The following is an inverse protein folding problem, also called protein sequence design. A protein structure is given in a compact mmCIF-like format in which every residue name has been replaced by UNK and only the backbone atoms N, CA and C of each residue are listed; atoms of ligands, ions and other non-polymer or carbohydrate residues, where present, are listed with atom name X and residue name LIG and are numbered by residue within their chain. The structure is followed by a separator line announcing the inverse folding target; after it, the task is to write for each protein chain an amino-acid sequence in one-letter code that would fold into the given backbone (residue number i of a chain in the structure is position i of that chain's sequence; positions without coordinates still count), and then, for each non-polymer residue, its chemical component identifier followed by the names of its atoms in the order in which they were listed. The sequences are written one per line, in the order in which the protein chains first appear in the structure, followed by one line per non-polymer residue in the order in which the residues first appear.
data_IF_141014976507
#
_entry.id   IF_141014976507
#
_cell.length_a   1.000
_cell.length_b   1.000
_cell.length_c   1.000
_cell.angle_alpha   90.00
_cell.angle_beta   90.00
_cell.angle_gamma   90.00
#
_symmetry.space_group_name_H-M   'P 1'
#
loop_
_entity.id
_entity.type
_entity.pdbx_description
1 polymer ?
#
# COMPACT_ATOMS: atom_id res chain seq x y z
N UNK A 1 -16.60 -2.64 -13.72
CA UNK A 1 -16.14 -1.55 -12.96
C UNK A 1 -16.67 -1.51 -11.27
N UNK A 2 -15.43 -2.43 -10.45
CA UNK A 2 -16.40 -2.24 -8.90
C UNK A 2 -15.94 -0.74 -8.91
N UNK A 3 -16.90 -0.26 -8.32
CA UNK A 3 -17.03 0.89 -7.75
C UNK A 3 -16.02 0.73 -6.32
N UNK A 4 -15.33 0.67 -6.05
CA UNK A 4 -14.16 0.10 -4.73
C UNK A 4 -14.20 1.80 -4.31
N UNK A 5 -14.87 1.23 -3.06
CA UNK A 5 -14.47 2.75 -1.72
C UNK A 5 -13.13 2.76 -1.82
N UNK A 6 -12.99 4.19 -1.54
CA UNK A 6 -11.49 4.54 -1.30
C UNK A 6 -11.07 3.92 -0.48
N UNK A 7 -11.85 3.91 1.06
CA UNK A 7 -10.98 3.34 2.42
C UNK A 7 -11.10 1.89 1.64
N UNK A 8 -11.74 0.87 1.14
CA UNK A 8 -11.79 -0.29 0.68
C UNK A 8 -10.43 -0.54 0.42
N UNK A 9 -9.91 0.26 -0.66
CA UNK A 9 -8.77 0.12 -1.36
C UNK A 9 -7.03 0.64 -0.50
N UNK A 10 -7.83 1.77 0.20
CA UNK A 10 -6.79 1.95 1.61
C UNK A 10 -6.45 0.35 2.24
N UNK A 11 -7.82 0.05 3.06
CA UNK A 11 -7.92 -1.45 3.81
C UNK A 11 -6.77 -2.80 2.95
N UNK A 12 -6.94 -2.84 1.93
CA UNK A 12 -6.93 -3.87 0.59
C UNK A 12 -5.04 -3.34 0.73
N UNK A 13 -4.61 -2.18 0.39
CA UNK A 13 -3.21 -1.59 0.41
C UNK A 13 -2.74 -1.83 1.76
N UNK A 14 -3.03 -1.80 2.61
CA UNK A 14 -2.50 -1.73 4.22
C UNK A 14 -2.43 -3.12 4.45
N UNK A 15 -3.39 -4.18 4.29
CA UNK A 15 -3.16 -5.44 4.78
C UNK A 15 -2.45 -6.34 3.99
N UNK A 16 -2.17 -6.23 2.26
CA UNK A 16 -0.81 -6.57 1.32
C UNK A 16 0.27 -5.73 2.04
N UNK A 17 0.80 -4.61 2.24
CA UNK A 17 1.87 -4.06 2.78
C UNK A 17 2.20 -4.06 3.75
N UNK A 18 1.52 -4.58 5.11
CA UNK A 18 2.00 -5.31 6.52
C UNK A 18 3.12 -5.84 6.52
N UNK A 19 2.83 -7.13 5.91
CA UNK A 19 4.02 -8.14 6.02
C UNK A 19 5.31 -7.52 5.50
N UNK A 20 5.26 -6.75 4.85
CA UNK A 20 6.98 -5.89 4.41
C UNK A 20 7.20 -4.65 4.78
N UNK A 21 6.27 -4.51 5.51
CA UNK A 21 6.67 -3.25 6.48
C UNK A 21 7.25 -3.09 7.56
N UNK A 22 6.54 -4.20 8.27
CA UNK A 22 6.68 -5.24 9.24
C UNK A 22 8.06 -5.74 9.58
N UNK A 23 8.66 -6.25 8.02
CA UNK A 23 10.15 -7.37 8.22
C UNK A 23 11.00 -5.88 7.75
N UNK A 24 10.65 -5.11 7.66
CA UNK A 24 11.47 -3.32 6.92
C UNK A 24 11.81 -2.52 8.20
N UNK A 25 10.90 -2.03 9.31
CA UNK A 25 10.51 -2.08 10.70
C UNK A 25 11.57 -2.45 11.54
N UNK A 26 11.86 -4.13 11.19
CA UNK A 26 12.57 -4.48 12.45
C UNK A 26 13.90 -4.45 11.84
N UNK A 27 14.16 -3.79 11.27
CA UNK A 27 15.91 -3.40 10.99
C UNK A 27 15.91 -1.67 11.47
N UNK A 28 15.34 -1.51 11.91
CA UNK A 28 15.30 0.03 12.80
C UNK A 28 15.71 -0.22 14.19
N UNK A 29 16.38 0.98 14.71
CA UNK A 29 16.39 0.47 16.31
C UNK A 29 14.71 0.68 16.94
N UNK A 30 14.45 -0.44 17.84
CA UNK A 30 13.29 -0.46 18.46
C UNK A 30 12.40 0.40 19.08
N UNK A 31 13.19 2.14 19.73
CA UNK A 31 12.34 3.04 20.19
C UNK A 31 11.61 3.67 18.55
N UNK A 32 11.92 3.79 17.79
CA UNK A 32 11.50 4.62 16.40
C UNK A 32 10.49 3.43 15.22
N UNK A 33 10.36 2.31 15.67
CA UNK A 33 9.54 1.25 14.38
C UNK A 33 8.25 1.56 15.04
N UNK A 34 7.70 1.78 15.72
CA UNK A 34 6.17 2.35 15.80
C UNK A 34 5.62 3.48 15.17
N UNK A 35 6.81 4.27 15.35
CA UNK A 35 6.85 5.59 14.65
C UNK A 35 7.10 5.54 13.41
N UNK A 36 8.06 4.78 12.11
CA UNK A 36 8.26 4.60 11.31
C UNK A 36 6.80 4.01 10.59
N UNK A 37 6.73 2.88 10.95
CA UNK A 37 5.20 1.81 11.15
C UNK A 37 4.40 2.99 10.61
N UNK A 38 3.95 3.68 11.73
CA UNK A 38 2.96 4.68 11.53
C UNK A 38 2.85 5.77 10.25
N UNK A 39 4.18 6.60 9.88
CA UNK A 39 4.71 7.04 9.20
C UNK A 39 4.60 6.53 7.55
N UNK A 40 5.29 5.22 7.56
CA UNK A 40 4.83 4.37 6.42
C UNK A 40 3.20 3.98 6.46
N UNK A 41 2.61 3.69 7.03
CA UNK A 41 1.03 3.56 6.74
C UNK A 41 0.64 4.89 6.03
N UNK A 42 1.08 5.76 6.82
CA UNK A 42 0.44 7.28 6.33
C UNK A 42 0.50 7.75 5.08
N UNK A 43 2.02 7.65 4.60
CA UNK A 43 2.42 7.46 3.17
C UNK A 43 1.66 6.71 2.65
N UNK A 44 1.06 5.24 2.63
CA UNK A 44 0.67 4.34 1.78
C UNK A 44 -0.87 5.04 1.55
N UNK A 45 -1.81 5.27 2.40
CA UNK A 45 -2.99 6.20 2.58
C UNK A 45 -3.02 7.28 1.29
N UNK A 46 -1.89 8.39 2.12
CA UNK A 46 -1.79 9.47 0.57
C UNK A 46 -1.53 8.87 -0.50
N UNK A 47 -0.76 7.77 -0.76
CA UNK A 47 -0.50 7.59 -2.31
C UNK A 47 -1.83 6.96 -2.35
N UNK A 48 -2.28 6.16 -2.15
CA UNK A 48 -3.87 5.86 -2.65
C UNK A 48 -5.21 6.85 -2.96
N UNK A 49 -4.76 8.00 -2.17
CA UNK A 49 -5.85 9.28 -2.36
C UNK A 49 -5.10 10.12 -3.48
N UNK A 50 -3.87 10.14 -3.83
CA UNK A 50 -2.97 10.92 -4.89
C UNK A 50 -3.23 9.93 -5.53
N UNK A 51 -3.96 9.10 -6.16
CA UNK A 51 -3.97 8.04 -7.27
C UNK A 51 -2.73 7.89 -7.71
N UNK A 52 -1.71 7.58 -6.92
CA UNK A 52 -0.57 7.07 -7.38
C UNK A 52 -0.32 5.46 -7.29
N UNK A 53 -1.43 4.94 -6.01
CA UNK A 53 -1.64 3.13 -5.76
C UNK A 53 -3.17 3.57 -6.74
N UNK A 54 -2.94 2.09 -7.88
CA UNK A 54 -4.63 2.45 -8.36
C UNK A 54 -4.60 1.00 -8.62
N UNK A 55 -6.04 0.35 -7.88
CA UNK A 55 -6.27 -1.07 -8.18
C UNK A 55 -6.84 -1.44 -9.61
N UNK A 56 -5.55 -2.71 -10.10
CA UNK A 56 -5.97 -2.91 -11.21
C UNK A 56 -6.28 -4.83 -11.02
N UNK A 57 -7.15 -4.92 -12.05
CA UNK A 57 -7.43 -6.36 -12.33
C UNK A 57 -6.16 -6.84 -12.97
N UNK A 58 -5.90 -8.09 -12.64
CA UNK A 58 -4.63 -9.11 -13.54
C UNK A 58 -5.02 -8.86 -14.98
N UNK A 59 -5.88 -9.10 -15.85
CA UNK A 59 -5.50 -8.80 -16.48
C UNK A 59 -5.17 -7.01 -17.48
N UNK A 60 -5.99 -6.65 -16.84
CA UNK A 60 -5.62 -4.85 -16.84
C UNK A 60 -4.27 -5.12 -17.04
N UNK A 61 -3.56 -5.71 -15.80
CA UNK A 61 -1.91 -5.49 -15.61
C UNK A 61 -1.13 -6.22 -16.76
N UNK A 62 -1.30 -7.34 -17.50
CA UNK A 62 -1.29 -8.23 -18.42
C UNK A 62 -1.61 -7.28 -19.73
N UNK A 63 -2.35 -6.74 -20.23
CA UNK A 63 -2.80 -5.62 -21.51
C UNK A 63 -1.39 -4.30 -21.30
N UNK A 64 -1.33 -4.19 -20.42
CA UNK A 64 -0.34 -2.68 -19.74
C UNK A 64 1.18 -3.07 -19.88
N UNK A 65 1.36 -4.36 -19.53
CA UNK A 65 2.89 -4.76 -19.58
C UNK A 65 3.54 -5.89 -20.59
N UNK A 66 2.48 -5.79 -21.89
CA UNK A 66 3.04 -6.79 -23.01
C UNK A 66 3.35 -5.95 -24.32
N UNK A 67 3.81 -4.44 -23.86
CA UNK A 67 4.50 -3.92 -25.02
C UNK A 67 6.28 -4.35 -25.02
#
# INVERSE_FOLDING_TARGET
MHNLDENEIIQETLMMMKPKIKKSVMKTNYQERDDLEQEINLKVVQAVKNKRIIPVDFWEFVEKNIE
#
